data_IF_546784895775
#
_entry.id   IF_546784895775
#
_cell.length_a   1.000
_cell.length_b   1.000
_cell.length_c   1.000
_cell.angle_alpha   90.00
_cell.angle_beta   90.00
_cell.angle_gamma   90.00
#
_symmetry.space_group_name_H-M   'P 1'
#
loop_
_entity.id
_entity.type
_entity.pdbx_description
1 polymer ?
#
# COMPACT_ATOMS: atom_id res chain seq x y z
N UNK A 1 8.74 16.23 -18.53
CA UNK A 1 9.30 16.51 -16.99
C UNK A 1 9.14 15.32 -16.24
N UNK A 2 10.29 14.64 -15.84
CA UNK A 2 10.32 13.89 -14.93
C UNK A 2 9.77 14.30 -13.73
N UNK A 3 8.77 14.39 -13.45
CA UNK A 3 7.29 14.48 -12.29
C UNK A 3 8.72 14.35 -10.75
N UNK A 4 8.84 15.32 -9.75
CA UNK A 4 9.75 15.27 -8.73
C UNK A 4 9.06 14.17 -7.55
N UNK A 5 9.16 13.15 -7.26
CA UNK A 5 8.28 12.00 -6.38
C UNK A 5 8.98 12.43 -4.93
N UNK A 6 7.78 12.54 -3.75
CA UNK A 6 7.87 12.92 -2.73
C UNK A 6 7.89 11.62 -1.49
N UNK A 7 6.93 10.64 -2.06
CA UNK A 7 6.87 9.79 -0.74
C UNK A 7 5.91 8.20 -1.61
N UNK A 8 6.22 7.12 -0.97
CA UNK A 8 5.80 6.01 -1.56
C UNK A 8 4.54 5.82 -0.80
N UNK A 9 3.33 5.23 -1.82
CA UNK A 9 2.32 4.08 -1.18
C UNK A 9 2.60 2.97 -1.52
N UNK A 10 2.08 2.02 0.14
CA UNK A 10 2.52 0.53 0.06
C UNK A 10 1.17 0.19 0.48
N UNK A 11 1.12 -1.15 0.25
CA UNK A 11 0.39 -1.89 0.32
C UNK A 11 0.89 -3.36 1.11
N UNK A 12 -0.51 -3.16 1.40
CA UNK A 12 0.07 -5.19 2.33
C UNK A 12 -1.27 -5.80 2.18
N UNK A 13 -1.15 -7.41 2.04
CA UNK A 13 -2.53 -7.83 1.69
C UNK A 13 -2.19 -9.24 2.17
N UNK A 14 -2.86 -10.27 2.02
CA UNK A 14 -3.00 -11.49 3.05
C UNK A 14 -3.02 -12.01 1.79
N UNK A 15 -2.85 -12.79 0.84
CA UNK A 15 -3.20 -13.98 -0.09
C UNK A 15 -2.64 -15.09 0.70
N UNK A 16 -3.50 -16.57 1.04
CA UNK A 16 -3.29 -17.82 1.36
C UNK A 16 -2.46 -17.95 2.29
N UNK A 17 -2.94 -17.16 3.30
CA UNK A 17 -2.47 -16.83 4.65
C UNK A 17 -1.16 -16.14 5.12
N UNK A 18 -0.24 -15.55 3.79
CA UNK A 18 0.66 -15.37 3.92
C UNK A 18 0.37 -13.73 3.85
N UNK A 19 1.07 -12.93 3.89
CA UNK A 19 1.58 -11.58 4.48
C UNK A 19 2.25 -10.67 2.93
N UNK A 20 1.52 -10.32 1.97
CA UNK A 20 2.56 -9.62 1.18
C UNK A 20 2.50 -8.03 1.13
N UNK A 21 4.15 -7.29 0.92
CA UNK A 21 4.05 -5.94 0.55
C UNK A 21 4.77 -5.62 -0.69
N UNK A 22 4.03 -4.46 -1.22
CA UNK A 22 4.51 -3.49 -2.21
C UNK A 22 4.14 -1.98 -2.22
N UNK A 23 4.90 -1.12 -2.98
CA UNK A 23 4.77 0.06 -3.29
C UNK A 23 3.69 0.25 -4.31
N UNK A 24 2.58 0.67 -4.26
CA UNK A 24 1.79 0.58 -5.94
C UNK A 24 1.83 1.88 -6.70
N UNK A 25 2.16 2.86 -5.82
CA UNK A 25 2.19 4.43 -6.41
C UNK A 25 3.42 5.57 -5.88
N UNK A 26 3.24 6.62 -6.43
CA UNK A 26 4.16 8.04 -5.92
C UNK A 26 3.44 8.67 -5.65
N UNK A 27 3.78 9.58 -4.94
CA UNK A 27 3.19 11.09 -4.19
C UNK A 27 3.85 11.97 -4.93
N UNK A 28 3.39 12.82 -5.84
CA UNK A 28 4.43 14.32 -5.68
C UNK A 28 3.81 15.28 -4.53
N UNK A 29 4.80 16.21 -4.73
CA UNK A 29 4.73 17.18 -3.61
C UNK A 29 3.19 17.56 -3.44
N UNK A 30 2.55 18.21 -2.97
CA UNK A 30 1.42 18.59 -2.76
C UNK A 30 0.33 17.49 -2.47
N UNK A 31 0.58 15.91 -3.07
CA UNK A 31 -0.48 15.06 -3.52
C UNK A 31 -0.92 14.46 -1.98
N UNK A 32 -1.75 14.77 -1.36
CA UNK A 32 -2.16 13.99 -0.45
C UNK A 32 -3.38 12.92 -0.77
N UNK A 33 -3.92 12.31 -1.92
CA UNK A 33 -4.69 11.33 -2.22
C UNK A 33 -4.00 10.86 -3.38
N UNK A 34 -4.74 9.27 -4.04
CA UNK A 34 -4.69 8.65 -5.23
C UNK A 34 -5.78 8.32 -5.17
N UNK A 35 -6.38 8.06 -6.53
CA UNK A 35 -7.49 7.50 -6.89
C UNK A 35 -7.53 6.12 -6.94
N UNK A 36 -8.94 5.47 -6.13
CA UNK A 36 -8.44 4.28 -5.60
C UNK A 36 -8.37 3.16 -6.91
N UNK A 37 -8.66 3.57 -8.06
CA UNK A 37 -8.53 2.69 -9.35
C UNK A 37 -6.65 2.36 -9.26
N UNK A 38 -5.74 3.36 -8.86
CA UNK A 38 -4.57 3.02 -8.45
C UNK A 38 -3.92 1.94 -7.93
N UNK A 39 -5.21 1.30 -7.11
CA UNK A 39 -5.33 0.43 -6.19
C UNK A 39 -5.41 -1.04 -6.72
N UNK A 40 -4.55 -2.03 -7.25
CA UNK A 40 -5.41 -3.04 -8.03
C UNK A 40 -4.68 -2.95 -9.40
N UNK A 41 -3.61 -2.00 -10.19
CA UNK A 41 -3.13 -2.45 -11.18
C UNK A 41 -1.34 -3.01 -11.27
N UNK A 42 -1.46 -3.63 -12.64
CA UNK A 42 -0.56 -4.34 -12.82
C UNK A 42 1.15 -3.40 -12.83
N UNK A 43 1.24 -1.93 -12.84
CA UNK A 43 1.96 -1.63 -12.40
C UNK A 43 3.34 -1.82 -11.73
N UNK A 44 3.00 -1.69 -10.45
CA UNK A 44 3.78 -1.63 -9.15
C UNK A 44 4.24 -2.38 -7.93
N UNK A 45 2.78 -3.77 -8.11
CA UNK A 45 3.41 -4.79 -7.22
C UNK A 45 3.91 -5.80 -8.29
N UNK A 46 4.85 -6.51 -7.71
CA UNK A 46 5.52 -8.08 -7.76
C UNK A 46 4.64 -8.87 -7.37
N UNK A 47 4.74 -10.33 -8.03
CA UNK A 47 4.30 -11.20 -8.16
C UNK A 47 4.72 -12.01 -6.67
N UNK A 48 3.45 -12.72 -5.83
CA UNK A 48 2.11 -13.15 -6.62
C UNK A 48 1.35 -11.99 -6.61
N UNK A 49 1.18 -10.97 -6.00
CA UNK A 49 0.23 -10.12 -5.80
C UNK A 49 0.31 -8.60 -6.88
N UNK A 50 0.48 -9.11 -8.08
CA UNK A 50 0.63 -8.11 -9.86
C UNK A 50 -0.48 -8.58 -9.84
N UNK A 51 -0.86 -9.42 -10.00
CA UNK A 51 -2.21 -9.59 -10.34
C UNK A 51 -4.05 -9.36 -9.58
N UNK A 52 -3.67 -8.38 -7.88
CA UNK A 52 -4.86 -9.10 -7.78
C UNK A 52 -6.34 -7.91 -8.05
N UNK A 53 -6.58 -9.03 -8.00
CA UNK A 53 -7.86 -8.29 -8.10
C UNK A 53 -8.83 -7.74 -6.94
N UNK A 54 -9.10 -6.82 -6.67
CA UNK A 54 -10.22 -6.27 -5.57
C UNK A 54 -10.90 -7.54 -4.93
N UNK A 55 -10.43 -8.42 -4.16
CA UNK A 55 -11.36 -9.15 -3.67
C UNK A 55 -11.69 -8.72 -2.71
N UNK A 56 -13.50 -8.08 -2.98
CA UNK A 56 -14.44 -7.17 -1.62
C UNK A 56 -14.63 -8.77 -0.22
N UNK A 57 -14.29 -7.72 0.46
CA UNK A 57 -14.58 -8.12 2.17
C UNK A 57 -13.07 -8.44 2.76
N UNK A 58 -11.87 -8.33 1.96
CA UNK A 58 -10.22 -8.62 2.48
C UNK A 58 -9.74 -7.60 2.79
N UNK A 59 -9.01 -7.70 3.99
CA UNK A 59 -8.28 -6.46 4.45
C UNK A 59 -7.55 -6.07 3.82
N UNK A 60 -7.14 -5.24 3.43
CA UNK A 60 -5.80 -4.43 3.03
C UNK A 60 -5.20 -3.44 4.04
N UNK A 61 -3.88 -3.15 3.82
CA UNK A 61 -3.27 -2.54 4.72
C UNK A 61 -2.69 -1.47 3.55
N UNK A 62 -2.28 -0.28 4.47
CA UNK A 62 -1.95 1.31 3.67
C UNK A 62 -1.07 2.17 4.93
N UNK A 63 -0.06 2.00 3.62
CA UNK A 63 1.00 3.15 4.95
C UNK A 63 1.76 3.92 3.21
N UNK A 64 1.85 5.38 4.00
CA UNK A 64 2.59 5.86 3.36
C UNK A 64 4.33 5.91 3.79
N UNK A 65 5.56 6.14 3.03
CA UNK A 65 6.91 6.35 3.18
C UNK A 65 7.30 7.44 2.43
N UNK A 66 8.40 7.65 2.90
CA UNK A 66 9.58 8.19 1.43
C UNK A 66 9.54 7.88 0.56
N UNK A 67 10.07 8.27 -0.78
CA UNK A 67 10.70 7.66 -1.82
C UNK A 67 11.59 6.55 -1.45
N UNK A 68 11.05 4.76 -2.18
CA UNK A 68 11.56 3.80 -2.45
C UNK A 68 12.68 3.55 -3.36
N UNK A 69 11.92 3.97 -4.85
CA UNK A 69 12.92 3.71 -5.53
C UNK A 69 13.82 4.39 -6.96
N UNK A 70 14.12 5.71 -6.17
CA UNK A 70 14.84 6.65 -7.18
C UNK A 70 15.95 6.64 -6.34
N UNK A 71 16.98 6.85 -7.22
CA UNK A 71 18.45 7.13 -7.04
C UNK A 71 19.17 8.59 -6.21
N UNK A 72 18.48 8.63 -4.91
CA UNK A 72 18.77 9.52 -4.15
C UNK A 72 19.60 9.67 -2.80
N UNK A 73 20.83 8.95 -3.81
CA UNK A 73 22.02 9.64 -2.51
C UNK A 73 21.53 8.97 -0.97
N UNK A 74 20.89 8.11 -0.70
CA UNK A 74 21.09 7.97 0.63
C UNK A 74 19.05 8.50 1.33
N UNK A 75 18.70 9.08 0.38
CA UNK A 75 17.71 9.96 1.05
C UNK A 75 16.70 8.66 0.91
N UNK A 76 16.63 7.69 1.31
CA UNK A 76 15.41 7.03 1.95
C UNK A 76 15.05 7.38 3.34
N UNK A 77 14.78 8.56 3.50
CA UNK A 77 13.64 8.82 4.33
C UNK A 77 12.99 8.02 5.57
N UNK A 78 13.58 7.36 6.36
CA UNK A 78 13.15 6.04 7.58
C UNK A 78 11.78 6.81 8.12
N UNK A 79 10.91 7.66 7.60
CA UNK A 79 9.72 7.82 7.86
C UNK A 79 8.81 6.86 7.45
N UNK A 80 7.89 6.72 7.91
CA UNK A 80 6.86 5.99 7.22
C UNK A 80 5.23 6.03 8.42
N UNK A 81 4.31 6.11 7.96
CA UNK A 81 2.94 6.19 8.84
C UNK A 81 3.14 4.79 9.32
N UNK A 82 2.39 4.82 10.11
CA UNK A 82 1.69 3.60 10.88
C UNK A 82 1.08 2.77 9.39
N UNK A 83 0.31 1.33 9.92
CA UNK A 83 -0.45 0.80 8.64
C UNK A 83 -1.83 0.77 9.12
N UNK A 84 -2.82 1.37 8.05
CA UNK A 84 -3.98 1.48 8.49
C UNK A 84 -5.01 0.17 7.76
N UNK A 85 -5.69 -0.55 8.66
CA UNK A 85 -6.16 -1.92 8.11
C UNK A 85 -7.43 -1.27 7.32
N UNK A 86 -7.91 -1.68 6.10
CA UNK A 86 -9.10 -1.49 6.03
C UNK A 86 -9.72 -2.25 5.08
N UNK A 87 -11.02 -2.60 5.57
CA UNK A 87 -12.19 -3.95 4.78
C UNK A 87 -12.73 -3.06 3.46
N UNK A 88 -12.47 -3.63 2.18
CA UNK A 88 -13.50 -3.09 1.03
C UNK A 88 -14.47 -3.28 1.57
N UNK A 89 -15.93 -2.01 1.29
CA UNK A 89 -16.97 -1.87 1.63
C UNK A 89 -17.18 -1.54 3.08
N UNK A 90 -16.40 -1.89 3.87
CA UNK A 90 -16.79 -1.50 5.71
C UNK A 90 -15.78 -0.09 6.10
N UNK A 91 -14.88 0.00 5.36
CA UNK A 91 -14.07 1.64 5.69
C UNK A 91 -12.91 0.50 6.58
N UNK A 92 -12.35 2.09 7.17
CA UNK A 92 -11.02 1.45 8.14
C UNK A 92 -11.30 0.62 9.17
N UNK A 93 -10.95 -0.61 9.56
CA UNK A 93 -10.62 -1.44 10.72
C UNK A 93 -9.81 -1.42 11.43
N UNK A 94 -10.08 -1.28 13.00
CA UNK A 94 -9.32 -1.44 13.96
C UNK A 94 -7.99 -2.58 13.76
N UNK A 95 -7.12 -2.33 14.38
CA UNK A 95 -5.96 -3.57 14.44
C UNK A 95 -6.24 -4.12 15.56
N UNK A 96 -7.73 -4.77 15.74
CA UNK A 96 -8.08 -6.09 16.91
C UNK A 96 -7.51 -7.26 16.23
N UNK A 97 -7.10 -7.74 17.56
CA UNK A 97 -6.21 -9.40 17.43
C UNK A 97 -7.35 -10.20 17.58
N UNK A 98 -8.36 -10.52 16.99
CA UNK A 98 -9.98 -11.43 17.61
C UNK A 98 -9.36 -12.86 17.06
N UNK A 99 -8.68 -13.34 17.08
CA UNK A 99 -8.58 -15.04 17.41
C UNK A 99 -10.17 -15.60 17.87
N UNK A 100 -10.75 -15.41 16.67
CA UNK A 100 -11.99 -16.28 16.76
C UNK A 100 -11.73 -17.77 16.63
N UNK A 101 -11.44 -18.86 17.71
CA UNK A 101 -11.40 -20.35 17.51
C UNK A 101 -12.91 -20.56 16.55
N UNK A 102 -13.36 -21.21 15.92
CA UNK A 102 -14.11 -22.12 16.08
C UNK A 102 -13.34 -23.37 15.40
#
# INVERSE_FOLDING_TARGET
MGGCRVASAWGFVKVAGIWHAGTWEYLRPGQTTKKEKAFGGYCHFRSPINKLNKVNREIYGFMVSGVARDNLSGNNVRERTNVVLYRWDSGVVPFEWRWRHS
#
